data_IF_174390270947
#
_entry.id   IF_174390270947
#
_cell.length_a   1.000
_cell.length_b   1.000
_cell.length_c   1.000
_cell.angle_alpha   90.00
_cell.angle_beta   90.00
_cell.angle_gamma   90.00
#
_symmetry.space_group_name_H-M   'P 1'
#
loop_
_entity.id
_entity.type
_entity.pdbx_description
1 polymer ?
#
# COMPACT_ATOMS: atom_id res chain seq x y z
N UNK A 1 -5.79 12.91 4.11
CA UNK A 1 -4.44 12.52 3.76
C UNK A 1 -4.82 11.37 2.42
N UNK A 2 -3.62 11.88 1.67
CA UNK A 2 -4.27 11.13 -0.04
C UNK A 2 -2.78 9.93 0.61
N UNK A 3 -3.03 9.22 -0.64
CA UNK A 3 -2.13 7.63 -0.49
C UNK A 3 -0.97 8.31 -1.34
N UNK A 4 -0.52 9.58 -1.57
CA UNK A 4 0.97 10.28 -1.71
C UNK A 4 1.39 10.48 -0.84
N UNK A 5 0.99 10.61 0.46
CA UNK A 5 1.47 11.07 1.86
C UNK A 5 2.65 12.03 1.65
N UNK A 6 1.83 13.32 1.02
CA UNK A 6 2.76 14.66 1.12
C UNK A 6 2.48 15.77 2.05
N UNK A 7 1.71 15.32 2.97
CA UNK A 7 1.29 16.38 4.31
C UNK A 7 1.07 15.39 5.75
N UNK A 8 1.56 16.24 6.69
CA UNK A 8 1.15 15.88 8.02
C UNK A 8 0.10 16.03 9.04
N UNK A 9 -0.34 15.69 10.19
CA UNK A 9 -0.60 16.36 11.01
C UNK A 9 0.56 17.49 11.91
N UNK A 10 0.02 18.31 12.46
CA UNK A 10 1.00 18.86 13.62
C UNK A 10 1.56 18.60 14.60
N UNK A 11 1.11 17.21 15.39
CA UNK A 11 1.96 16.39 15.55
C UNK A 11 2.24 15.52 15.08
N UNK A 12 3.01 14.79 13.69
CA UNK A 12 3.47 14.04 13.32
C UNK A 12 4.73 14.32 11.99
N UNK A 13 5.24 13.91 11.83
CA UNK A 13 6.29 13.75 10.67
C UNK A 13 5.67 13.16 9.54
N UNK A 14 6.70 13.59 8.30
CA UNK A 14 6.79 12.50 7.09
C UNK A 14 7.53 11.30 7.12
N UNK A 15 7.82 10.08 6.56
CA UNK A 15 9.11 9.17 6.99
C UNK A 15 10.59 9.68 6.56
N UNK A 16 10.47 10.84 5.62
CA UNK A 16 11.43 11.37 5.00
C UNK A 16 12.32 12.39 6.14
N UNK A 17 11.54 12.78 6.83
CA UNK A 17 11.54 13.73 8.18
C UNK A 17 12.96 12.67 9.29
N UNK A 18 12.26 11.76 9.35
CA UNK A 18 13.27 10.50 10.18
C UNK A 18 14.30 10.20 9.36
N UNK A 19 14.07 9.34 8.43
CA UNK A 19 14.77 9.41 7.53
C UNK A 19 16.28 9.49 7.35
N UNK A 20 15.85 11.36 7.07
CA UNK A 20 17.68 12.11 6.71
C UNK A 20 18.07 12.44 8.07
N UNK A 21 17.22 12.25 9.35
CA UNK A 21 18.11 12.37 10.61
C UNK A 21 18.56 11.20 10.98
N UNK A 22 18.15 10.23 10.66
CA UNK A 22 18.27 9.12 10.81
C UNK A 22 20.27 8.57 10.04
N UNK A 23 19.89 9.06 8.97
CA UNK A 23 21.26 9.13 8.13
C UNK A 23 22.42 9.94 8.30
N UNK A 24 21.94 11.29 8.52
CA UNK A 24 23.20 12.16 8.25
C UNK A 24 23.27 12.77 9.93
N UNK A 25 22.60 12.31 10.96
CA UNK A 25 22.92 13.01 12.14
C UNK A 25 23.73 11.25 12.97
N UNK A 26 24.47 11.40 13.40
CA UNK A 26 25.32 10.19 14.14
C UNK A 26 25.02 9.94 15.43
N UNK A 27 24.37 10.88 16.10
CA UNK A 27 23.64 10.91 17.59
C UNK A 27 22.49 10.02 17.18
N UNK A 28 21.74 9.76 16.16
CA UNK A 28 20.51 9.31 15.94
C UNK A 28 20.45 7.78 15.34
N UNK A 29 20.11 7.32 16.60
CA UNK A 29 20.18 5.67 16.43
C UNK A 29 19.43 4.80 15.89
N UNK A 30 18.15 5.57 15.66
CA UNK A 30 16.85 4.97 15.18
C UNK A 30 15.37 5.73 15.62
N UNK A 31 14.57 4.94 14.89
CA UNK A 31 12.79 5.33 15.88
C UNK A 31 12.01 4.06 15.82
N UNK A 32 11.15 4.51 16.26
CA UNK A 32 10.25 2.80 16.29
C UNK A 32 8.76 3.76 16.01
N UNK A 33 8.32 3.50 14.49
CA UNK A 33 6.66 4.08 14.25
C UNK A 33 6.25 3.90 14.66
N UNK A 34 4.99 4.96 14.97
CA UNK A 34 3.77 5.15 15.20
C UNK A 34 2.95 5.35 14.08
N UNK A 35 2.58 4.53 13.60
CA UNK A 35 2.19 2.79 13.77
C UNK A 35 2.60 1.76 12.97
N UNK A 36 2.67 0.59 13.22
CA UNK A 36 2.91 -0.89 12.00
C UNK A 36 1.91 -1.03 11.49
N UNK A 37 0.54 -1.11 12.59
CA UNK A 37 -1.19 -1.50 12.13
C UNK A 37 -2.37 -0.10 12.31
N UNK A 38 -2.62 -0.22 11.56
CA UNK A 38 -4.35 0.54 12.01
C UNK A 38 -4.93 -0.49 13.65
N UNK A 39 -5.63 0.39 13.63
CA UNK A 39 -6.32 -0.49 15.11
C UNK A 39 -7.67 0.71 15.56
N UNK A 40 -8.49 -0.16 15.91
CA UNK A 40 -9.84 0.13 16.41
C UNK A 40 -9.38 1.44 17.77
N UNK A 41 -10.38 2.29 17.92
CA UNK A 41 -10.79 3.42 18.61
C UNK A 41 -9.82 4.80 18.86
N UNK A 42 -9.22 4.71 17.96
CA UNK A 42 -8.32 6.43 17.57
C UNK A 42 -8.51 6.33 16.36
N UNK A 43 -9.34 7.10 15.52
CA UNK A 43 -10.07 7.77 14.75
C UNK A 43 -9.07 8.78 14.24
N UNK A 44 -8.46 9.39 15.05
CA UNK A 44 -7.69 10.91 14.88
C UNK A 44 -6.75 10.85 13.34
N UNK A 45 -7.11 12.23 12.81
CA UNK A 45 -7.65 13.37 13.42
C UNK A 45 -9.17 13.22 12.91
N UNK A 46 -10.09 12.11 12.48
CA UNK A 46 -11.47 12.51 12.19
C UNK A 46 -12.53 12.07 13.42
N UNK A 47 -12.04 11.96 14.48
CA UNK A 47 -12.91 11.92 15.52
C UNK A 47 -14.29 12.42 15.76
N UNK A 48 -14.56 13.12 14.92
CA UNK A 48 -16.04 13.88 15.29
C UNK A 48 -16.86 13.99 13.97
N UNK A 49 -16.00 12.67 12.74
CA UNK A 49 -15.98 12.37 11.42
C UNK A 49 -16.75 10.65 11.70
N UNK A 50 -18.54 10.93 12.27
CA UNK A 50 -18.66 9.27 12.09
C UNK A 50 -19.07 8.82 10.63
N UNK A 51 -18.78 7.48 10.52
CA UNK A 51 -18.39 6.88 11.29
C UNK A 51 -17.11 5.86 11.34
N UNK A 52 -16.15 7.17 11.82
CA UNK A 52 -14.62 6.75 11.46
C UNK A 52 -13.73 6.42 12.58
N UNK A 53 -13.83 5.21 12.83
CA UNK A 53 -13.60 4.62 14.07
C UNK A 53 -12.36 3.75 14.24
N UNK A 54 -11.52 3.82 13.44
CA UNK A 54 -10.02 3.31 13.17
C UNK A 54 -9.09 4.34 13.27
N UNK A 55 -7.95 4.17 13.43
CA UNK A 55 -6.75 4.90 13.16
C UNK A 55 -6.47 4.96 11.72
N UNK A 56 -5.79 5.80 10.58
CA UNK A 56 -5.43 5.88 9.55
C UNK A 56 -3.91 6.04 9.06
N UNK A 57 -3.40 5.96 10.42
CA UNK A 57 -1.35 5.97 10.48
C UNK A 57 -1.09 4.59 10.55
N UNK A 58 -1.66 3.81 10.62
CA UNK A 58 -0.50 2.24 10.50
C UNK A 58 -0.06 2.51 9.04
N UNK A 59 0.87 2.16 8.41
CA UNK A 59 1.65 1.50 7.48
C UNK A 59 0.67 -0.10 6.66
N UNK A 60 0.10 -0.77 7.84
CA UNK A 60 -0.68 -1.65 7.30
C UNK A 60 -2.09 -1.59 8.42
N UNK A 61 -3.26 -1.98 6.98
CA UNK A 61 -4.59 -1.65 7.19
C UNK A 61 -4.83 -2.37 8.23
N UNK A 62 -6.16 -2.15 8.83
CA UNK A 62 -6.51 -3.40 9.89
C UNK A 62 -7.24 -4.57 8.85
N UNK A 63 -7.01 -4.36 7.81
CA UNK A 63 -6.96 -6.27 6.86
C UNK A 63 -5.71 -6.82 6.95
N UNK A 64 -4.71 -6.52 7.47
CA UNK A 64 -3.33 -6.70 7.17
C UNK A 64 -2.36 -6.41 5.69
N UNK A 65 -3.51 -5.50 5.49
CA UNK A 65 -2.71 -5.41 3.81
C UNK A 65 -1.37 -4.01 4.36
N UNK A 66 -0.64 -4.46 3.36
CA UNK A 66 0.30 -3.19 3.12
C UNK A 66 -0.53 -1.89 2.46
N UNK A 67 -0.55 -1.16 3.09
CA UNK A 67 -0.44 0.77 2.31
C UNK A 67 0.60 1.10 1.30
N UNK A 68 0.42 2.09 0.79
CA UNK A 68 1.61 2.75 0.04
C UNK A 68 2.53 2.64 1.06
N UNK A 69 2.21 3.81 1.80
CA UNK A 69 3.15 3.88 3.01
C UNK A 69 4.45 2.68 3.60
N UNK A 70 3.86 1.57 3.90
CA UNK A 70 4.80 -0.16 3.88
C UNK A 70 5.98 -0.12 2.88
N UNK A 71 5.87 0.25 1.64
CA UNK A 71 6.62 0.22 0.30
C UNK A 71 7.76 1.20 0.48
N UNK A 72 7.04 2.74 0.87
CA UNK A 72 8.47 3.52 1.42
C UNK A 72 9.13 3.18 2.30
N UNK A 73 8.88 2.68 3.31
CA UNK A 73 9.59 2.11 4.23
C UNK A 73 10.34 0.86 3.73
N UNK A 74 9.62 -0.25 3.40
CA UNK A 74 10.40 -0.84 3.00
C UNK A 74 11.13 -1.00 2.07
N UNK A 75 11.45 -0.02 0.51
CA UNK A 75 12.50 0.08 -0.15
C UNK A 75 13.88 1.29 0.53
N UNK A 76 13.31 1.69 1.97
CA UNK A 76 14.50 2.59 2.27
C UNK A 76 15.15 1.21 3.68
N UNK A 77 14.63 0.63 4.37
CA UNK A 77 15.03 -0.08 5.48
C UNK A 77 15.39 -1.58 4.85
N UNK A 78 14.28 -2.26 3.96
CA UNK A 78 15.16 -3.49 3.48
C UNK A 78 15.94 -3.32 2.09
N UNK A 79 17.05 -3.65 2.45
CA UNK A 79 18.05 -3.89 1.23
C UNK A 79 18.14 -5.31 0.71
N UNK A 80 17.84 -5.88 1.57
CA UNK A 80 17.42 -7.44 0.89
C UNK A 80 16.17 -7.92 0.00
N UNK A 81 15.26 -7.37 -0.20
CA UNK A 81 14.28 -7.47 -0.77
C UNK A 81 13.84 -6.38 -1.62
N UNK A 82 13.72 -6.53 -2.75
CA UNK A 82 13.70 -5.72 -4.17
C UNK A 82 12.51 -5.17 -3.94
N UNK A 83 12.51 -3.87 -3.68
CA UNK A 83 11.02 -2.80 -3.98
C UNK A 83 10.87 -1.96 -4.97
N UNK A 84 9.84 -2.54 -5.83
CA UNK A 84 9.13 -1.34 -6.74
C UNK A 84 7.82 -1.28 -6.70
N UNK A 85 7.17 -0.55 -6.01
CA UNK A 85 6.01 -0.20 -5.89
C UNK A 85 5.71 1.22 -6.67
N UNK A 86 4.28 1.66 -7.41
CA UNK A 86 3.82 1.97 -8.42
C UNK A 86 2.54 3.02 -7.55
N UNK A 87 2.35 4.09 -6.94
CA UNK A 87 1.31 4.83 -6.81
C UNK A 87 0.61 6.20 -7.45
N UNK A 88 -0.39 6.30 -7.77
CA UNK A 88 -1.62 5.47 -6.91
C UNK A 88 -2.27 4.65 -7.97
N UNK A 89 -3.33 4.10 -7.47
CA UNK A 89 -3.68 2.97 -8.92
C UNK A 89 -4.44 3.91 -10.28
N UNK A 90 -4.27 2.82 -10.95
CA UNK A 90 -4.85 3.80 -12.41
C UNK A 90 -6.10 3.92 -12.49
N UNK A 91 -7.41 3.49 -11.76
CA UNK A 91 -8.75 3.82 -12.33
C UNK A 91 -9.02 4.79 -11.50
N UNK A 92 -8.83 6.13 -13.32
CA UNK A 92 -9.82 7.63 -12.69
C UNK A 92 -10.87 7.80 -13.79
N UNK A 93 -11.71 7.17 -13.78
CA UNK A 93 -12.63 7.35 -14.59
C UNK A 93 -13.14 8.61 -14.59
N UNK A 94 -13.24 9.66 -15.72
CA UNK A 94 -13.76 10.81 -15.65
C UNK A 94 -13.02 11.76 -15.39
N UNK A 95 -11.87 11.40 -15.53
CA UNK A 95 -10.38 12.37 -14.87
C UNK A 95 -9.22 12.24 -16.28
N UNK A 96 -9.48 11.74 -17.55
CA UNK A 96 -8.99 11.73 -18.46
C UNK A 96 -8.36 13.04 -18.84
N UNK A 97 -6.89 13.48 -19.07
CA UNK A 97 -6.30 14.39 -19.06
C UNK A 97 -5.71 15.44 -18.09
N UNK A 98 -6.62 15.05 -16.78
CA UNK A 98 -6.60 15.38 -15.95
C UNK A 98 -5.00 15.10 -14.79
N UNK A 99 -4.29 16.39 -14.27
CA UNK A 99 -3.00 15.99 -13.97
C UNK A 99 -2.90 14.83 -12.50
N UNK A 100 -2.59 13.87 -12.69
CA UNK A 100 -2.46 12.69 -11.63
C UNK A 100 -0.98 12.16 -11.50
N UNK A 101 -0.25 12.56 -10.35
CA UNK A 101 0.97 12.58 -10.31
C UNK A 101 0.90 11.23 -9.91
N UNK A 102 2.46 10.63 -10.79
CA UNK A 102 3.21 9.39 -10.17
C UNK A 102 4.04 9.17 -8.92
N UNK A 103 4.10 9.01 -8.34
CA UNK A 103 4.89 7.84 -7.25
C UNK A 103 5.94 6.72 -7.40
N UNK A 104 6.82 6.73 -7.31
CA UNK A 104 7.64 4.67 -7.47
C UNK A 104 8.27 5.23 -6.11
N UNK A 105 8.51 4.08 -5.25
CA UNK A 105 9.07 3.89 -4.07
C UNK A 105 9.93 2.74 -4.76
N UNK A 106 11.29 2.53 -4.38
CA UNK A 106 12.33 1.58 -4.76
C UNK A 106 13.26 1.67 -4.18
N UNK A 107 14.39 0.76 -3.72
CA UNK A 107 15.58 0.37 -3.44
C UNK A 107 16.66 1.13 -4.65
N UNK A 108 16.09 1.24 -6.08
CA UNK A 108 16.76 1.30 -7.02
C UNK A 108 17.38 2.95 -7.05
N UNK A 109 18.39 3.81 -7.58
CA UNK A 109 18.41 4.91 -7.44
C UNK A 109 17.59 5.83 -8.48
N UNK A 110 17.30 5.23 -9.65
CA UNK A 110 16.71 5.50 -10.60
C UNK A 110 15.59 4.88 -11.26
N UNK A 111 14.36 5.25 -11.68
CA UNK A 111 13.43 5.21 -12.67
C UNK A 111 13.02 5.98 -13.83
N UNK A 112 12.48 4.77 -14.95
CA UNK A 112 11.80 5.64 -16.12
C UNK A 112 10.13 4.98 -15.92
N UNK A 113 9.45 6.24 -16.21
CA UNK A 113 8.05 6.40 -16.22
C UNK A 113 7.46 5.66 -17.78
N UNK A 114 6.19 5.25 -17.95
CA UNK A 114 5.98 4.75 -18.81
C UNK A 114 4.52 5.12 -18.66
N UNK A 115 3.65 5.85 -19.41
CA UNK A 115 2.04 5.82 -19.57
C UNK A 115 2.00 5.68 -21.44
N UNK A 116 0.90 4.20 -21.39
CA UNK A 116 0.48 3.65 -22.82
C UNK A 116 1.79 3.53 -23.81
N UNK A 117 3.08 3.19 -23.01
CA UNK A 117 4.48 2.94 -24.17
C UNK A 117 5.00 4.09 -23.84
N UNK A 118 4.62 5.40 -23.78
CA UNK A 118 5.02 6.92 -24.07
C UNK A 118 6.22 6.95 -22.73
N UNK A 119 7.16 7.53 -23.02
CA UNK A 119 8.20 7.70 -21.65
C UNK A 119 7.80 9.66 -20.99
N UNK A 120 7.40 9.28 -19.51
CA UNK A 120 7.35 10.25 -19.00
C UNK A 120 9.29 10.90 -18.19
N UNK A 121 9.68 10.56 -19.05
CA UNK A 121 11.32 10.63 -18.24
C UNK A 121 11.92 10.22 -16.94
N UNK A 122 13.03 10.06 -17.23
CA UNK A 122 13.71 9.38 -15.87
C UNK A 122 13.65 9.93 -14.53
N UNK A 123 13.44 9.72 -13.47
CA UNK A 123 13.75 10.36 -12.44
C UNK A 123 14.99 9.59 -11.43
N UNK A 124 15.52 10.06 -10.72
CA UNK A 124 17.05 9.50 -10.13
C UNK A 124 16.55 10.05 -8.57
N UNK A 125 17.39 9.93 -7.75
CA UNK A 125 16.81 9.71 -6.14
C UNK A 125 18.09 11.49 -5.92
N UNK A 126 17.55 12.34 -5.45
CA UNK A 126 18.28 13.54 -4.97
C UNK A 126 19.53 13.03 -3.80
N UNK A 127 20.58 12.30 -3.56
CA UNK A 127 21.10 11.85 -2.88
C UNK A 127 22.34 13.48 -2.36
N UNK A 128 22.10 14.47 -2.93
CA UNK A 128 22.54 15.68 -2.35
C UNK A 128 21.76 16.50 -1.10
N UNK A 129 20.82 16.04 -1.14
CA UNK A 129 19.93 16.39 -0.18
C UNK A 129 20.03 16.55 1.36
N UNK A 130 20.35 16.69 1.91
CA UNK A 130 20.85 16.77 3.46
C UNK A 130 20.03 17.21 5.10
N UNK A 131 20.14 16.81 5.80
CA UNK A 131 19.24 17.16 7.22
C UNK A 131 19.66 19.06 7.08
N UNK A 132 21.16 19.48 6.52
CA UNK A 132 21.15 20.40 6.74
C UNK A 132 21.01 21.85 5.33
N UNK A 133 20.58 20.93 4.36
CA UNK A 133 20.40 21.65 2.93
C UNK A 133 18.98 22.11 2.99
N UNK A 134 18.23 21.01 3.23
CA UNK A 134 16.92 20.52 3.01
C UNK A 134 15.57 21.97 3.43
N UNK A 135 16.15 22.54 4.47
CA UNK A 135 15.05 23.19 5.24
C UNK A 135 14.44 22.24 6.34
N UNK A 136 13.57 23.37 6.95
CA UNK A 136 12.41 22.68 8.29
C UNK A 136 11.33 22.34 7.22
N UNK A 137 11.04 20.82 8.35
CA UNK A 137 9.87 20.21 7.96
C UNK A 137 8.53 20.10 8.65
N UNK A 138 8.24 21.04 9.60
CA UNK A 138 6.98 20.60 10.60
C UNK A 138 6.09 20.95 10.09
N UNK A 139 5.62 22.10 9.16
CA UNK A 139 4.26 22.52 8.82
C UNK A 139 3.96 22.38 7.33
N UNK A 140 4.85 21.82 5.87
CA UNK A 140 4.33 21.67 4.83
C UNK A 140 5.02 20.38 4.40
N UNK A 141 4.64 20.17 2.94
CA UNK A 141 5.14 18.87 2.14
C UNK A 141 6.49 19.74 1.47
N UNK A 142 7.49 19.00 2.13
CA UNK A 142 9.28 19.19 2.12
C UNK A 142 9.48 18.06 0.66
N UNK A 143 9.43 18.73 -0.45
CA UNK A 143 9.72 18.18 -1.86
C UNK A 143 11.09 17.96 -2.34
N UNK A 144 11.49 19.04 -1.49
CA UNK A 144 13.04 18.76 -1.45
C UNK A 144 13.72 17.57 -1.02
N UNK A 145 13.31 17.31 0.68
CA UNK A 145 13.70 16.05 1.01
C UNK A 145 13.01 14.83 0.97
N UNK A 146 11.78 14.96 0.18
CA UNK A 146 11.26 13.78 -0.80
C UNK A 146 11.83 13.14 -1.49
N UNK A 147 12.41 13.97 -2.62
CA UNK A 147 13.55 13.60 -3.51
C UNK A 147 14.28 12.71 -3.28
N UNK A 148 15.15 12.47 -2.16
CA UNK A 148 16.14 11.92 -1.45
C UNK A 148 15.41 10.71 -1.52
N UNK A 149 13.78 10.28 -1.63
CA UNK A 149 13.81 8.93 -0.74
C UNK A 149 12.60 8.60 -2.04
N UNK A 150 12.13 9.60 -2.69
CA UNK A 150 10.57 8.84 -3.74
C UNK A 150 11.87 9.41 -5.21
N UNK A 151 11.25 8.93 -6.02
CA UNK A 151 10.88 9.23 -7.32
C UNK A 151 9.64 9.59 -7.65
N UNK A 152 9.42 10.87 -8.09
CA UNK A 152 8.31 11.62 -8.23
C UNK A 152 7.85 12.41 -9.41
N UNK A 153 6.62 12.12 -10.55
CA UNK A 153 6.44 12.69 -11.50
C UNK A 153 4.84 13.02 -11.39
N UNK A 154 5.70 14.64 -11.07
CA UNK A 154 4.54 15.35 -10.76
C UNK A 154 3.07 16.33 -11.27
N UNK A 155 3.22 16.12 -12.86
CA UNK A 155 2.75 17.05 -13.84
C UNK A 155 2.20 15.53 -15.13
N UNK A 156 2.26 13.80 -14.45
CA UNK A 156 1.77 13.70 -15.38
C UNK A 156 0.18 13.23 -15.39
N UNK A 157 -0.68 13.16 -16.39
CA UNK A 157 -1.57 13.20 -17.09
C UNK A 157 -2.38 11.74 -17.34
N UNK A 158 -3.73 11.96 -16.26
CA UNK A 158 -4.69 10.66 -16.31
C UNK A 158 -4.91 10.13 -17.72
N UNK A 159 -4.66 8.55 -18.42
CA UNK A 159 -5.09 8.14 -19.57
C UNK A 159 -5.60 6.91 -19.15
N UNK A 160 -6.62 6.24 -19.16
CA UNK A 160 -6.75 4.74 -19.10
C UNK A 160 -5.62 4.06 -19.87
N UNK A 161 -5.29 2.78 -19.34
CA UNK A 161 -4.50 2.08 -20.32
C UNK A 161 -3.81 1.65 -19.12
N UNK A 162 -2.00 1.51 -19.57
CA UNK A 162 -0.62 0.96 -18.36
C UNK A 162 0.23 1.44 -18.31
N UNK A 163 0.57 1.89 -17.09
CA UNK A 163 1.40 2.30 -16.43
C UNK A 163 2.76 1.78 -15.89
N UNK A 164 3.98 1.39 -16.82
CA UNK A 164 5.02 0.83 -16.60
C UNK A 164 5.92 1.59 -16.14
N UNK A 165 6.77 1.29 -14.77
CA UNK A 165 7.82 1.61 -14.27
C UNK A 165 9.62 -0.05 -14.42
N UNK A 166 10.32 1.28 -15.24
CA UNK A 166 11.87 0.54 -15.59
C UNK A 166 12.64 1.06 -14.57
N UNK A 167 13.08 0.35 -13.50
CA UNK A 167 14.12 0.62 -12.40
C UNK A 167 15.69 0.52 -13.01
N UNK A 168 16.70 1.42 -13.14
CA UNK A 168 17.49 1.24 -13.23
C UNK A 168 18.81 1.14 -11.65
N UNK A 169 20.15 0.49 -12.07
CA UNK A 169 20.89 0.63 -11.08
C UNK A 169 21.78 1.72 -11.35
N UNK A 170 22.84 1.76 -10.20
CA UNK A 170 23.74 2.91 -10.34
C UNK A 170 24.80 3.52 -11.76
N UNK A 171 24.73 2.04 -12.47
CA UNK A 171 25.52 1.46 -13.48
C UNK A 171 24.92 2.28 -14.50
N UNK A 172 23.51 1.94 -14.84
CA UNK A 172 22.21 2.80 -15.22
C UNK A 172 21.62 1.23 -16.45
N UNK A 173 21.94 -0.11 -15.71
CA UNK A 173 21.51 -0.74 -16.38
C UNK A 173 20.04 -1.19 -15.75
N UNK A 174 19.12 -2.15 -16.55
CA UNK A 174 17.78 -1.98 -16.34
C UNK A 174 17.86 -3.30 -15.45
N UNK A 175 17.14 -3.33 -14.34
CA UNK A 175 16.72 -4.51 -13.20
C UNK A 175 16.04 -4.90 -12.61
N UNK A 176 14.82 -4.38 -12.88
CA UNK A 176 13.70 -4.11 -12.43
C UNK A 176 12.58 -3.24 -13.67
N UNK A 177 11.30 -4.45 -13.43
CA UNK A 177 10.20 -3.75 -14.22
C UNK A 177 8.69 -3.74 -13.42
N UNK A 178 7.74 -2.95 -13.20
CA UNK A 178 6.43 -3.49 -13.15
C UNK A 178 5.86 -2.44 -13.59
N UNK A 179 4.54 -3.16 -14.00
CA UNK A 179 3.43 -2.46 -14.98
C UNK A 179 1.82 -3.06 -13.49
N UNK A 180 1.07 -1.71 -13.94
CA UNK A 180 -0.07 -1.67 -13.86
C UNK A 180 -0.96 -1.83 -14.51
N UNK A 181 -2.57 -1.94 -15.03
CA UNK A 181 -3.16 -1.92 -15.71
C UNK A 181 -4.39 -0.75 -15.17
N UNK A 182 -5.27 0.31 -15.98
CA UNK A 182 -6.50 0.10 -15.92
C UNK A 182 -7.41 -0.29 -15.83
N UNK A 183 -7.74 -1.33 -14.85
CA UNK A 183 -8.85 -2.44 -14.59
C UNK A 183 -10.60 -2.17 -15.21
N UNK A 184 -10.81 -3.25 -15.96
CA UNK A 184 -12.38 -3.22 -16.53
C UNK A 184 -13.05 -3.40 -15.33
N UNK A 185 -14.48 -3.83 -15.53
CA UNK A 185 -15.33 -4.41 -14.48
C UNK A 185 -15.08 -5.70 -13.88
N UNK A 186 -15.26 -5.94 -12.63
CA UNK A 186 -15.30 -6.72 -11.55
C UNK A 186 -15.79 -8.19 -12.63
N UNK A 187 -14.76 -8.61 -12.53
CA UNK A 187 -15.47 -10.49 -13.26
C UNK A 187 -15.49 -10.97 -12.01
N UNK A 188 -14.31 -11.49 -11.72
CA UNK A 188 -14.04 -12.60 -10.44
C UNK A 188 -13.36 -12.22 -9.51
N UNK A 189 -13.27 -13.46 -8.54
CA UNK A 189 -13.20 -13.37 -7.26
C UNK A 189 -11.82 -13.98 -7.57
N UNK A 190 -10.13 -13.37 -6.76
CA UNK A 190 -8.94 -14.02 -6.82
C UNK A 190 -8.77 -14.41 -5.17
N UNK A 191 -8.44 -15.87 -4.79
CA UNK A 191 -7.88 -16.36 -3.00
C UNK A 191 -6.58 -16.52 -3.12
N UNK A 192 -5.97 -16.22 -2.30
CA UNK A 192 -4.63 -16.25 -1.95
C UNK A 192 -4.25 -16.50 -0.43
N UNK A 193 -3.92 -18.14 -0.05
CA UNK A 193 -3.80 -18.00 1.28
C UNK A 193 -2.64 -17.99 1.74
N UNK A 194 -1.86 -16.99 2.74
CA UNK A 194 -0.63 -16.87 3.34
C UNK A 194 -0.13 -18.65 3.28
N UNK A 195 -0.61 -19.73 3.56
CA UNK A 195 -0.16 -20.98 4.19
C UNK A 195 -1.35 -21.87 3.70
N UNK A 196 -0.45 -22.74 2.89
CA UNK A 196 -1.64 -23.77 2.13
C UNK A 196 -1.65 -25.20 3.56
N UNK A 197 -1.01 -25.14 4.15
CA UNK A 197 -0.88 -26.27 5.76
C UNK A 197 -1.17 -25.37 6.81
N UNK A 198 -2.12 -25.81 7.39
CA UNK A 198 -1.99 -25.52 9.15
C UNK A 198 -2.28 -26.40 10.19
N UNK A 199 -1.65 -26.13 11.24
CA UNK A 199 -2.01 -27.65 12.09
C UNK A 199 -3.43 -27.78 12.57
N UNK A 200 -3.61 -28.96 12.94
CA UNK A 200 -5.24 -29.92 13.01
C UNK A 200 -4.94 -29.69 14.90
N UNK A 201 -5.27 -28.38 15.52
CA UNK A 201 -5.36 -28.01 16.77
C UNK A 201 -6.08 -27.05 17.16
N UNK A 202 -7.67 -26.91 16.32
CA UNK A 202 -8.48 -26.12 16.37
C UNK A 202 -8.29 -24.72 17.21
N UNK A 203 -6.40 -24.35 16.69
CA UNK A 203 -6.43 -23.19 16.85
C UNK A 203 -5.71 -21.97 15.66
N UNK A 204 -5.37 -23.02 14.78
CA UNK A 204 -4.32 -22.33 14.15
C UNK A 204 -4.97 -21.79 13.03
N UNK A 205 -4.54 -20.69 12.46
CA UNK A 205 -4.90 -20.32 11.12
C UNK A 205 -4.62 -20.03 10.21
N UNK A 206 -5.20 -19.75 9.33
CA UNK A 206 -4.74 -19.02 7.38
C UNK A 206 -5.17 -17.81 7.26
N UNK A 207 -4.60 -16.85 6.70
CA UNK A 207 -4.79 -15.38 6.19
C UNK A 207 -4.84 -15.37 4.95
N UNK A 208 -6.65 -15.52 4.01
CA UNK A 208 -6.75 -15.59 2.55
C UNK A 208 -7.02 -14.36 2.72
N UNK A 209 -6.27 -13.79 1.57
CA UNK A 209 -6.24 -12.57 0.52
C UNK A 209 -7.12 -12.73 -0.42
N UNK A 210 -8.18 -11.78 -0.27
CA UNK A 210 -9.53 -11.84 -1.51
C UNK A 210 -9.49 -10.31 -2.05
N UNK A 211 -9.34 -11.03 -3.46
CA UNK A 211 -9.06 -9.71 -4.52
C UNK A 211 -10.40 -9.60 -5.16
N UNK A 212 -11.27 -8.57 -5.43
CA UNK A 212 -11.97 -8.76 -6.76
C UNK A 212 -11.32 -8.09 -7.96
N UNK A 213 -10.91 -9.10 -9.22
CA UNK A 213 -9.88 -8.72 -10.29
C UNK A 213 -11.02 -8.97 -11.85
N UNK A 214 -10.81 -7.61 -12.91
CA UNK A 214 -11.16 -7.74 -14.02
C UNK A 214 -11.20 -9.27 -14.63
N UNK A 215 -11.40 -9.04 -15.89
CA UNK A 215 -11.88 -10.77 -16.80
C UNK A 215 -10.20 -10.92 -17.24
N UNK A 216 -8.95 -9.83 -17.44
CA UNK A 216 -7.70 -9.71 -17.45
C UNK A 216 -6.57 -10.08 -16.33
N UNK A 217 -7.72 -10.25 -14.96
CA UNK A 217 -7.01 -10.08 -13.87
C UNK A 217 -6.40 -9.03 -13.03
N UNK A 218 -6.43 -7.85 -13.58
CA UNK A 218 -6.36 -7.00 -12.54
C UNK A 218 -7.24 -6.05 -11.40
N UNK A 219 -6.37 -6.02 -10.44
CA UNK A 219 -7.09 -5.87 -9.54
C UNK A 219 -8.25 -4.59 -10.02
N UNK A 220 -9.48 -4.37 -9.18
CA UNK A 220 -10.54 -3.75 -9.51
C UNK A 220 -10.43 -2.34 -8.14
N UNK A 221 -9.66 -1.57 -8.43
CA UNK A 221 -8.99 -0.37 -7.02
C UNK A 221 -10.20 0.42 -6.28
N UNK A 222 -11.61 0.22 -7.19
CA UNK A 222 -12.67 1.31 -6.65
C UNK A 222 -14.08 -0.23 -6.60
N UNK A 223 -13.62 -1.51 -6.51
CA UNK A 223 -14.46 -2.38 -6.01
C UNK A 223 -14.89 -2.49 -4.85
N UNK A 224 -16.04 -2.27 -4.36
CA UNK A 224 -17.04 -2.22 -3.31
C UNK A 224 -18.04 -3.67 -2.88
N UNK A 225 -17.80 -4.27 -3.57
CA UNK A 225 -18.55 -5.89 -3.87
C UNK A 225 -18.67 -6.10 -2.28
N UNK A 226 -19.54 -6.98 -1.99
CA UNK A 226 -20.03 -7.62 -1.02
C UNK A 226 -19.51 -9.22 -1.21
N UNK A 227 -18.84 -10.04 -0.29
CA UNK A 227 -18.14 -11.17 -0.76
C UNK A 227 -19.21 -11.99 0.48
N UNK A 228 -19.53 -13.24 0.10
CA UNK A 228 -19.82 -14.11 1.51
C UNK A 228 -18.66 -15.55 1.35
N UNK A 229 -18.90 -15.88 2.44
CA UNK A 229 -17.91 -17.14 2.31
C UNK A 229 -18.26 -18.13 2.56
N UNK A 230 -18.28 -19.07 2.31
CA UNK A 230 -18.34 -20.27 2.96
C UNK A 230 -16.99 -21.27 2.87
N UNK A 231 -16.66 -22.51 4.27
CA UNK A 231 -15.40 -22.91 4.15
C UNK A 231 -16.39 -24.29 4.37
N UNK A 232 -15.81 -25.23 4.10
CA UNK A 232 -16.46 -26.85 4.34
C UNK A 232 -14.99 -27.50 4.50
N UNK A 233 -14.81 -28.78 4.97
CA UNK A 233 -13.79 -29.77 5.27
C UNK A 233 -13.50 -29.52 6.91
N UNK A 234 -12.34 -29.78 7.06
CA UNK A 234 -12.08 -29.58 8.44
C UNK A 234 -11.88 -28.54 9.01
N UNK A 235 -11.77 -27.09 8.99
CA UNK A 235 -11.65 -25.62 8.70
C UNK A 235 -13.28 -24.92 8.82
N UNK A 236 -13.13 -23.81 9.73
CA UNK A 236 -14.37 -22.35 9.44
C UNK A 236 -13.88 -21.46 9.33
N UNK A 237 -14.90 -20.86 8.68
CA UNK A 237 -14.61 -19.02 8.72
C UNK A 237 -14.63 -18.75 10.12
N UNK A 238 -13.28 -18.05 10.38
CA UNK A 238 -12.82 -17.46 11.46
C UNK A 238 -13.39 -16.19 11.65
N UNK A 239 -12.94 -15.12 10.92
CA UNK A 239 -13.82 -13.74 10.54
C UNK A 239 -12.82 -13.41 9.18
N UNK A 240 -13.48 -11.79 9.06
CA UNK A 240 -12.92 -11.18 7.57
C UNK A 240 -12.71 -10.11 8.35
N UNK A 241 -11.98 -9.25 7.84
CA UNK A 241 -11.26 -7.92 7.62
C UNK A 241 -11.71 -7.10 6.14
N UNK A 242 -11.52 -5.75 6.11
CA UNK A 242 -11.57 -5.04 4.78
C UNK A 242 -10.67 -3.72 5.01
N UNK A 243 -10.26 -3.37 5.81
CA UNK A 243 -9.42 -1.97 5.65
C UNK A 243 -10.04 -0.98 6.13
N UNK A 244 -11.23 -0.82 5.68
CA UNK A 244 -11.80 0.38 5.86
C UNK A 244 -12.09 0.74 6.87
N UNK A 245 -11.31 2.10 7.18
CA UNK A 245 -11.41 2.69 9.21
C UNK A 245 -12.99 3.45 9.69
N UNK A 246 -13.87 3.28 8.21
CA UNK A 246 -15.32 3.45 8.50
C UNK A 246 -16.44 2.12 8.37
N UNK A 247 -16.17 1.11 8.30
CA UNK A 247 -16.64 -0.33 7.86
C UNK A 247 -17.35 -0.67 9.32
N UNK A 248 -18.54 -0.51 9.42
CA UNK A 248 -19.37 -0.80 10.52
C UNK A 248 -19.63 -2.47 10.46
N UNK A 249 -19.52 -3.28 9.72
CA UNK A 249 -19.26 -4.59 9.34
C UNK A 249 -19.01 -5.41 10.30
N UNK A 250 -19.37 -6.29 10.69
CA UNK A 250 -18.85 -6.96 11.73
C UNK A 250 -17.61 -7.95 11.45
N UNK A 251 -16.55 -8.63 11.66
CA UNK A 251 -15.87 -8.79 11.57
C UNK A 251 -16.07 -10.51 11.62
N UNK A 252 -17.02 -11.18 12.48
CA UNK A 252 -17.56 -12.08 12.51
C UNK A 252 -18.39 -12.96 11.13
N UNK A 253 -18.92 -11.78 10.87
CA UNK A 253 -20.12 -12.25 10.01
C UNK A 253 -19.37 -12.83 8.82
N UNK A 254 -19.80 -13.90 8.12
CA UNK A 254 -19.19 -14.15 6.54
C UNK A 254 -19.79 -13.64 5.50
N UNK A 255 -19.47 -12.83 5.20
CA UNK A 255 -19.76 -12.05 3.97
C UNK A 255 -19.33 -10.25 4.74
N UNK A 256 -18.83 -9.64 4.20
CA UNK A 256 -18.08 -8.51 3.68
C UNK A 256 -18.07 -7.73 2.55
N UNK A 257 -17.68 -6.60 3.08
CA UNK A 257 -17.99 -5.66 1.54
C UNK A 257 -16.34 -5.77 1.48
N UNK A 258 -15.64 -5.80 0.13
CA UNK A 258 -14.17 -5.69 0.10
C UNK A 258 -13.93 -3.86 -0.29
N UNK A 259 -12.61 -3.21 0.58
CA UNK A 259 -12.34 -1.67 0.45
C UNK A 259 -11.12 -2.23 -0.41
N UNK A 260 -11.14 -0.93 -1.88
CA UNK A 260 -10.53 -0.76 -2.66
C UNK A 260 -10.47 -2.64 -3.38
N UNK A 261 -11.36 -2.73 -3.38
CA UNK A 261 -11.14 -4.00 -4.44
C UNK A 261 -10.65 -5.48 -3.70
N UNK A 262 -10.01 -5.52 -2.52
CA UNK A 262 -9.64 -6.41 -1.52
C UNK A 262 -10.26 -6.17 -0.16
N UNK A 263 -9.78 -7.58 0.44
CA UNK A 263 -10.04 -7.90 2.18
C UNK A 263 -9.16 -9.17 2.27
N UNK A 264 -9.47 -9.58 3.82
CA UNK A 264 -8.85 -10.71 4.32
C UNK A 264 -9.86 -11.50 5.00
N UNK A 265 -9.79 -12.45 4.56
CA UNK A 265 -10.76 -13.91 5.39
C UNK A 265 -9.64 -14.45 6.08
N UNK A 266 -10.19 -14.91 7.37
CA UNK A 266 -9.76 -15.76 8.00
C UNK A 266 -10.10 -17.17 8.55
N UNK A 267 -9.44 -18.55 7.96
CA UNK A 267 -9.68 -19.82 8.09
C UNK A 267 -8.97 -20.03 9.09
N UNK A 268 -10.23 -20.85 10.51
CA UNK A 268 -9.17 -21.59 11.34
C UNK A 268 -9.52 -23.14 11.40
N UNK A 269 -8.57 -23.84 11.81
CA UNK A 269 -8.35 -25.34 11.63
C UNK A 269 -9.61 -25.99 12.78
N UNK A 270 -9.62 -26.85 12.41
CA UNK A 270 -10.60 -28.24 13.31
C UNK A 270 -9.23 -28.90 14.04
N UNK A 271 -9.58 -29.60 15.10
CA UNK A 271 -8.66 -30.24 15.75
C UNK A 271 -8.79 -31.80 15.17
N UNK A 272 -9.31 -32.14 13.91
CA UNK A 272 -8.99 -33.53 13.04
C UNK A 272 -8.44 -32.74 11.88
N UNK A 273 -7.57 -33.68 11.49
CA UNK A 273 -6.89 -33.57 10.10
C UNK A 273 -7.74 -33.43 9.05
N UNK A 274 -7.32 -32.79 7.78
CA UNK A 274 -8.40 -33.14 7.13
C UNK A 274 -7.93 -31.76 5.83
N UNK A 275 -8.76 -31.85 4.99
CA UNK A 275 -8.75 -31.04 3.46
C UNK A 275 -9.84 -29.81 4.28
N UNK A 276 -9.13 -28.76 3.93
CA UNK A 276 -10.29 -27.44 4.08
C UNK A 276 -10.67 -26.98 3.11
#
# INVERSE_FOLDING_TARGET
SSSYDVEHCGWSNLPEDDFIQHEDLPYCIGEFVWTGFDYLGEPTPYYSDWPSHSSLFGIIDLAGIPKDRYYLYRSHWNKDVETLHILPHWNWEGREGEVTPVFVYTNYPTAELFINGKSQGKRTKDLSVTVHNSGDSLSTANFKRQKRYRLMWMDTKYEPGTVKVIAYDKDGNAVAEKEMKTAGKPYRIELTADRDKIMADGKDLSFVTVKVVDKDGNLCPTAANEITFKVKGKGYYRAGANGDPTSLESFQAPHMKVFSGMMTAIVSSTEEPGKI
#
